data_IF_658305649538
#
_entry.id   IF_658305649538
#
_cell.length_a   1.000
_cell.length_b   1.000
_cell.length_c   1.000
_cell.angle_alpha   90.00
_cell.angle_beta   90.00
_cell.angle_gamma   90.00
#
_symmetry.space_group_name_H-M   'P 1'
#
loop_
_entity.id
_entity.type
_entity.pdbx_description
1 polymer ?
#
# COMPACT_ATOMS: atom_id res chain seq x y z
N UNK A 1 3.10 -5.08 25.53
CA UNK A 1 2.13 -4.62 24.60
C UNK A 1 2.11 -6.16 24.02
N UNK A 2 0.24 -6.74 24.25
CA UNK A 2 0.35 -7.96 23.43
C UNK A 2 -0.02 -7.98 22.27
N UNK A 3 0.85 -8.76 21.25
CA UNK A 3 1.03 -8.71 20.17
C UNK A 3 -0.65 -9.38 19.61
N UNK A 4 -1.89 -9.25 19.35
CA UNK A 4 -2.57 -9.23 18.11
C UNK A 4 -2.16 -10.49 17.54
N UNK A 5 -2.99 -11.62 17.73
CA UNK A 5 -3.03 -13.14 16.95
C UNK A 5 -2.64 -12.93 14.74
N UNK A 6 -3.39 -12.07 14.73
CA UNK A 6 -3.17 -11.35 13.47
C UNK A 6 -1.47 -10.79 12.83
N UNK A 7 -1.43 -10.15 13.72
CA UNK A 7 -0.13 -9.24 13.86
C UNK A 7 1.37 -10.72 13.58
N UNK A 8 1.19 -11.42 14.49
CA UNK A 8 2.28 -12.58 14.60
C UNK A 8 1.47 -13.67 13.07
N UNK A 9 0.59 -13.67 12.70
CA UNK A 9 0.24 -14.40 11.50
C UNK A 9 0.61 -13.16 10.49
N UNK A 10 0.66 -12.26 10.02
CA UNK A 10 0.74 -11.17 9.22
C UNK A 10 2.33 -11.69 8.87
N UNK A 11 3.05 -11.68 10.03
CA UNK A 11 4.76 -11.57 10.06
C UNK A 11 4.87 -13.20 9.48
N UNK A 12 4.54 -14.24 10.04
CA UNK A 12 4.45 -15.53 9.17
C UNK A 12 3.98 -15.61 7.97
N UNK A 13 3.13 -14.89 7.24
CA UNK A 13 2.83 -15.05 5.88
C UNK A 13 3.89 -14.43 5.05
N UNK A 14 4.70 -13.05 5.75
CA UNK A 14 6.00 -12.42 4.76
C UNK A 14 6.67 -13.67 5.05
N UNK A 15 7.21 -14.67 5.81
CA UNK A 15 8.51 -15.25 6.32
C UNK A 15 8.26 -16.29 5.03
N UNK A 16 6.72 -17.08 4.93
CA UNK A 16 6.38 -17.81 3.92
C UNK A 16 6.68 -17.59 2.26
N UNK A 17 6.16 -16.46 2.30
CA UNK A 17 6.22 -15.54 0.62
C UNK A 17 7.91 -15.44 0.56
N UNK A 18 8.49 -15.04 2.02
CA UNK A 18 10.01 -15.01 1.18
C UNK A 18 10.94 -16.03 1.35
N UNK A 19 10.33 -17.29 1.95
CA UNK A 19 11.10 -18.78 1.83
C UNK A 19 10.62 -19.08 0.16
N UNK A 20 9.32 -19.44 -0.11
CA UNK A 20 8.85 -19.71 -1.50
C UNK A 20 9.51 -19.03 -2.32
N UNK A 21 9.86 -17.50 -2.70
CA UNK A 21 10.56 -17.02 -3.36
C UNK A 21 11.94 -16.99 -3.38
N UNK A 22 13.07 -17.21 -2.45
CA UNK A 22 14.32 -17.66 -2.40
C UNK A 22 14.63 -18.86 -2.52
N UNK A 23 13.73 -20.00 -2.40
CA UNK A 23 13.65 -21.45 -3.25
C UNK A 23 13.93 -21.21 -4.66
N UNK A 24 12.70 -20.04 -5.10
CA UNK A 24 12.96 -19.91 -6.69
C UNK A 24 14.02 -19.77 -7.19
N UNK A 25 14.97 -18.76 -6.14
CA UNK A 25 16.46 -17.89 -6.67
C UNK A 25 17.56 -18.98 -6.84
N UNK A 26 17.38 -19.71 -5.78
CA UNK A 26 18.43 -21.11 -5.59
C UNK A 26 18.09 -21.96 -7.00
N UNK A 27 17.35 -22.06 -7.12
CA UNK A 27 17.19 -22.17 -8.94
C UNK A 27 17.75 -21.75 -9.81
N UNK A 28 17.69 -20.56 -9.73
CA UNK A 28 18.22 -19.27 -10.87
C UNK A 28 19.13 -18.42 -10.38
N UNK A 29 20.70 -18.80 -10.37
CA UNK A 29 21.78 -17.24 -9.99
C UNK A 29 21.63 -16.34 -10.23
N UNK A 30 20.90 -16.04 -11.88
CA UNK A 30 21.41 -15.13 -12.67
C UNK A 30 20.23 -14.03 -12.50
N UNK A 31 19.69 -14.09 -11.17
CA UNK A 31 17.97 -13.34 -10.49
C UNK A 31 17.93 -12.31 -9.54
N UNK A 32 20.13 -12.92 -9.00
CA UNK A 32 20.33 -12.06 -7.74
C UNK A 32 20.14 -10.37 -7.83
N UNK A 33 19.64 -9.81 -8.38
CA UNK A 33 19.61 -7.81 -8.80
C UNK A 33 18.03 -7.90 -8.40
N UNK A 34 17.52 -8.49 -9.08
CA UNK A 34 15.93 -8.36 -8.95
C UNK A 34 15.61 -9.29 -7.70
N UNK A 35 16.14 -9.76 -7.00
CA UNK A 35 15.39 -10.17 -5.53
C UNK A 35 15.94 -9.54 -4.38
N UNK A 36 17.60 -8.87 -4.59
CA UNK A 36 17.47 -7.81 -3.50
C UNK A 36 16.58 -6.80 -2.98
N UNK A 37 15.80 -6.28 -3.82
CA UNK A 37 14.82 -5.67 -3.33
C UNK A 37 13.28 -6.22 -2.70
N UNK A 38 13.00 -7.45 -2.97
CA UNK A 38 12.34 -8.21 -2.55
C UNK A 38 12.83 -9.06 -1.40
N UNK A 39 13.99 -9.49 -1.04
CA UNK A 39 14.49 -9.60 -0.07
C UNK A 39 14.42 -8.71 1.31
N UNK A 40 15.48 -7.20 0.81
CA UNK A 40 15.43 -6.64 1.82
C UNK A 40 14.15 -5.64 2.42
N UNK A 41 12.84 -5.40 1.51
CA UNK A 41 12.17 -5.33 2.14
C UNK A 41 11.33 -6.21 2.89
N UNK A 42 11.11 -7.68 3.02
CA UNK A 42 10.87 -8.70 3.30
C UNK A 42 11.22 -8.50 4.48
N UNK A 43 12.56 -8.37 4.78
CA UNK A 43 13.75 -8.58 6.36
C UNK A 43 13.17 -7.80 7.18
N UNK A 44 12.60 -5.99 6.71
CA UNK A 44 12.02 -5.57 7.79
C UNK A 44 10.65 -5.20 7.87
N UNK A 45 9.79 -5.84 6.85
CA UNK A 45 8.13 -5.89 7.30
C UNK A 45 7.56 -6.47 8.73
N UNK A 46 8.33 -7.64 8.90
CA UNK A 46 7.91 -8.31 10.15
C UNK A 46 7.57 -7.60 11.22
N UNK A 47 8.90 -6.30 11.74
CA UNK A 47 8.92 -5.67 12.51
C UNK A 47 7.99 -4.27 12.66
N UNK A 48 6.97 -4.04 11.24
CA UNK A 48 5.92 -3.39 11.46
C UNK A 48 4.98 -4.10 11.67
N UNK A 49 5.08 -4.71 11.05
CA UNK A 49 3.63 -5.88 11.00
C UNK A 49 3.10 -6.40 12.67
N UNK A 50 4.50 -5.89 13.44
CA UNK A 50 4.63 -6.70 15.05
C UNK A 50 4.35 -5.76 15.80
N UNK A 51 4.03 -4.56 15.42
CA UNK A 51 3.92 -3.00 15.92
C UNK A 51 5.30 -2.28 16.36
N UNK A 52 6.77 -3.18 16.92
CA UNK A 52 7.91 -2.58 17.08
C UNK A 52 8.24 -1.39 16.52
N UNK A 53 8.40 -1.22 15.30
CA UNK A 53 8.22 0.10 14.60
C UNK A 53 7.48 0.25 13.90
N UNK A 54 7.38 1.89 13.47
CA UNK A 54 6.81 2.45 12.61
C UNK A 54 7.09 2.49 11.03
N UNK A 55 6.45 2.83 10.17
CA UNK A 55 5.85 2.31 8.70
C UNK A 55 7.64 3.21 8.12
N UNK A 56 7.27 4.35 8.84
CA UNK A 56 8.66 5.59 8.58
C UNK A 56 9.73 5.22 9.24
N UNK A 57 10.30 4.25 9.84
CA UNK A 57 11.18 3.72 10.55
C UNK A 57 11.52 2.23 9.50
N UNK A 58 10.83 1.51 9.63
CA UNK A 58 11.04 0.60 8.26
C UNK A 58 11.70 1.14 7.08
N UNK A 59 11.00 2.04 6.46
CA UNK A 59 11.22 2.67 5.43
C UNK A 59 12.74 3.03 5.65
N UNK A 60 12.87 3.90 6.44
CA UNK A 60 14.58 4.27 6.18
C UNK A 60 15.53 3.10 6.62
N UNK A 61 14.88 2.36 7.09
CA UNK A 61 16.11 0.79 7.42
C UNK A 61 15.87 0.17 5.72
N UNK A 62 15.18 0.25 5.17
CA UNK A 62 15.09 -0.46 3.69
C UNK A 62 15.89 0.37 2.90
N UNK A 63 15.84 1.47 3.16
CA UNK A 63 16.52 2.61 2.01
C UNK A 63 18.18 2.45 2.50
N UNK A 64 18.43 2.49 3.76
CA UNK A 64 20.06 2.32 4.42
C UNK A 64 19.91 1.15 3.93
N UNK A 65 19.74 -0.15 4.03
CA UNK A 65 19.91 -1.08 3.22
C UNK A 65 20.31 -1.47 1.88
N UNK A 66 19.20 -0.86 1.18
CA UNK A 66 19.96 -0.65 -0.27
C UNK A 66 20.88 0.26 -0.54
N UNK A 67 21.00 1.36 -0.24
CA UNK A 67 22.20 2.25 0.12
C UNK A 67 24.08 1.30 0.10
N UNK A 68 23.56 0.62 0.96
CA UNK A 68 24.54 -0.35 1.46
C UNK A 68 24.95 -1.12 0.79
N UNK A 69 24.15 -1.88 -0.25
CA UNK A 69 24.18 -3.12 -1.29
C UNK A 69 24.47 -2.22 -2.19
N UNK A 70 24.98 -0.66 -2.53
CA UNK A 70 24.85 0.05 -3.78
C UNK A 70 23.99 0.51 -4.45
N UNK A 71 22.84 0.18 -4.21
CA UNK A 71 21.32 0.03 -5.00
C UNK A 71 20.79 2.19 -5.07
N UNK A 72 20.71 3.00 -5.52
CA UNK A 72 20.76 4.29 -5.77
C UNK A 72 19.41 3.97 -6.03
N UNK A 73 18.48 3.39 -7.37
CA UNK A 73 17.76 3.74 -7.56
C UNK A 73 17.58 2.53 -8.98
N UNK A 74 16.26 2.93 -9.85
CA UNK A 74 15.98 1.79 -11.38
C UNK A 74 15.21 2.35 -11.87
N UNK A 75 15.39 1.78 -13.07
CA UNK A 75 14.12 1.87 -14.41
C UNK A 75 13.37 0.91 -14.64
N UNK A 76 12.00 0.87 -13.79
CA UNK A 76 11.29 -0.26 -14.15
C UNK A 76 10.52 -0.51 -15.20
N UNK A 77 9.75 -1.78 -15.59
CA UNK A 77 9.79 -2.18 -17.13
C UNK A 77 8.86 -1.58 -17.70
N UNK A 78 7.86 -0.21 -17.03
CA UNK A 78 7.29 0.64 -17.95
C UNK A 78 8.28 1.96 -18.66
N UNK A 79 9.47 1.88 -17.89
CA UNK A 79 10.20 3.09 -18.42
C UNK A 79 10.81 4.28 -17.32
N UNK A 80 9.62 3.63 -16.01
CA UNK A 80 9.88 4.98 -15.22
C UNK A 80 10.62 4.42 -14.19
N UNK A 81 11.72 5.60 -14.03
CA UNK A 81 12.82 6.29 -13.13
C UNK A 81 12.26 6.26 -11.62
N UNK A 82 12.47 4.75 -10.79
CA UNK A 82 12.69 5.18 -9.14
C UNK A 82 13.87 5.02 -8.49
N UNK A 83 13.82 6.46 -7.69
CA UNK A 83 14.41 7.00 -6.58
C UNK A 83 14.57 5.77 -5.61
N UNK A 84 15.60 5.52 -4.69
CA UNK A 84 15.34 4.03 -3.77
C UNK A 84 14.36 4.60 -2.75
N UNK A 85 14.24 5.53 -2.26
CA UNK A 85 13.64 6.32 -1.44
C UNK A 85 12.36 6.01 -1.53
N UNK A 86 11.59 6.57 -3.04
CA UNK A 86 10.16 6.69 -3.63
C UNK A 86 9.87 4.89 -3.39
N UNK A 87 10.68 4.13 -3.63
CA UNK A 87 10.49 2.60 -3.80
C UNK A 87 10.39 1.73 -2.73
N UNK A 88 11.24 2.38 -1.42
CA UNK A 88 11.49 1.58 -0.49
C UNK A 88 9.99 2.06 0.51
N UNK A 89 9.51 3.39 0.06
CA UNK A 89 8.22 3.68 0.71
C UNK A 89 6.71 2.75 0.16
N UNK A 90 7.00 2.26 -1.18
CA UNK A 90 5.85 1.89 -1.93
C UNK A 90 5.66 0.63 -1.92
N UNK A 91 6.55 -0.63 -1.43
CA UNK A 91 7.28 -1.86 -1.64
C UNK A 91 6.78 -2.12 0.05
N UNK A 92 7.45 -1.35 0.93
CA UNK A 92 7.25 -1.08 2.53
C UNK A 92 6.00 -1.28 2.81
N UNK A 93 5.00 -0.26 2.32
CA UNK A 93 3.54 -0.14 2.39
C UNK A 93 2.62 -1.04 1.81
N UNK A 94 3.28 -1.20 0.46
CA UNK A 94 2.22 -2.52 -0.10
C UNK A 94 2.48 -4.21 0.42
N UNK A 95 3.69 -4.51 0.97
CA UNK A 95 3.86 -5.56 2.12
C UNK A 95 3.12 -5.65 2.84
N UNK A 96 3.52 -4.63 3.65
CA UNK A 96 2.60 -4.83 5.37
C UNK A 96 0.87 -4.64 4.59
N UNK A 97 0.42 -4.00 3.93
CA UNK A 97 -1.02 -4.08 3.72
C UNK A 97 -1.37 -5.13 3.39
N UNK A 98 -0.92 -5.91 2.29
CA UNK A 98 -1.03 -7.49 1.79
C UNK A 98 -0.79 -8.30 3.10
N UNK A 99 -0.04 -8.10 3.41
CA UNK A 99 0.57 -9.17 4.97
C UNK A 99 -0.88 -9.16 5.89
N UNK A 100 -1.05 -7.71 5.78
CA UNK A 100 -3.03 -7.65 7.33
C UNK A 100 -3.58 -8.14 6.30
N UNK A 101 -4.13 -8.01 5.17
CA UNK A 101 -4.99 -8.46 4.35
C UNK A 101 -5.17 -9.96 4.57
N UNK A 102 -4.27 -10.44 4.18
CA UNK A 102 -3.81 -12.05 3.84
C UNK A 102 -4.12 -12.60 5.17
N UNK A 103 -3.30 -12.25 6.37
CA UNK A 103 -3.47 -12.58 7.63
C UNK A 103 -4.65 -12.58 8.49
N UNK A 104 -5.48 -11.58 8.17
CA UNK A 104 -7.18 -11.61 8.20
C UNK A 104 -8.01 -12.47 7.53
N UNK A 105 -7.88 -12.39 6.06
CA UNK A 105 -8.81 -13.52 5.56
C UNK A 105 -8.02 -15.17 5.92
N UNK A 106 -7.12 -15.10 6.24
CA UNK A 106 -6.70 -16.67 7.02
C UNK A 106 -7.30 -16.29 8.17
N UNK A 107 -7.73 -15.90 8.85
CA UNK A 107 -8.49 -15.69 10.15
C UNK A 107 -9.29 -15.79 10.39
N UNK A 108 -10.26 -15.41 9.53
CA UNK A 108 -11.79 -15.40 8.96
C UNK A 108 -11.91 -16.64 8.66
N UNK A 109 -11.08 -17.30 7.96
CA UNK A 109 -11.34 -18.58 7.42
C UNK A 109 -11.32 -19.73 8.34
N UNK A 110 -10.20 -19.44 9.41
CA UNK A 110 -10.01 -20.42 10.69
C UNK A 110 -11.11 -20.31 11.88
N UNK A 111 -12.00 -19.20 11.42
CA UNK A 111 -13.36 -19.02 12.52
C UNK A 111 -14.57 -19.69 11.58
N UNK A 112 -14.38 -20.60 10.53
CA UNK A 112 -15.34 -20.36 9.65
C UNK A 112 -16.04 -19.21 9.02
N UNK A 113 -15.71 -18.43 8.97
CA UNK A 113 -15.93 -16.84 7.42
C UNK A 113 -15.47 -17.45 6.85
N UNK A 114 -16.63 -17.50 5.70
CA UNK A 114 -16.02 -17.67 4.14
C UNK A 114 -16.69 -16.57 3.54
N UNK A 115 -17.00 -15.54 4.18
CA UNK A 115 -17.22 -14.09 3.30
C UNK A 115 -17.05 -13.00 3.98
N UNK A 116 -15.82 -12.41 2.63
CA UNK A 116 -15.62 -10.80 3.46
C UNK A 116 -16.47 -10.03 2.28
N UNK A 117 -16.22 -8.70 3.17
CA UNK A 117 -16.56 -7.08 2.52
C UNK A 117 -15.49 -6.39 2.07
N UNK A 118 -15.20 -5.32 1.04
CA UNK A 118 -14.07 -4.44 0.63
C UNK A 118 -14.70 -3.22 0.95
N UNK A 119 -13.71 -2.77 2.18
CA UNK A 119 -13.51 -1.51 2.88
C UNK A 119 -12.10 -0.91 1.83
N UNK A 120 -12.44 1.11 1.79
CA UNK A 120 -11.72 1.58 1.47
C UNK A 120 -11.62 3.12 1.48
N UNK A 121 -10.98 4.11 1.18
CA UNK A 121 -11.09 5.42 1.42
C UNK A 121 -11.69 5.87 0.09
N UNK A 122 -12.44 7.32 0.43
CA UNK A 122 -12.90 7.74 -0.58
C UNK A 122 -12.36 7.87 -2.06
N UNK A 123 -11.09 8.40 -1.89
CA UNK A 123 -10.04 8.55 -2.66
C UNK A 123 -9.33 7.08 -3.50
N UNK A 124 -10.01 5.84 -3.36
CA UNK A 124 -9.87 4.73 -3.72
C UNK A 124 -9.63 4.62 -5.25
N UNK A 125 -8.74 3.71 -6.08
CA UNK A 125 -8.56 4.16 -7.23
C UNK A 125 -9.57 3.04 -8.10
N UNK A 126 -10.05 3.69 -9.32
CA UNK A 126 -10.56 3.09 -10.28
C UNK A 126 -10.84 1.33 -10.06
N UNK A 127 -9.51 0.86 -10.05
CA UNK A 127 -9.64 -1.03 -9.74
C UNK A 127 -10.08 -1.35 -8.72
N UNK A 128 -9.81 -0.52 -7.74
CA UNK A 128 -10.36 -0.88 -6.11
C UNK A 128 -11.83 -0.61 -6.42
N UNK A 129 -11.72 0.29 -6.49
CA UNK A 129 -13.50 0.87 -6.30
C UNK A 129 -14.72 0.05 -6.78
N UNK A 130 -14.95 -0.74 -8.31
CA UNK A 130 -16.14 -1.65 -8.26
C UNK A 130 -16.00 -2.88 -7.28
N UNK A 131 -15.33 -3.15 -6.04
CA UNK A 131 -14.81 -3.90 -4.82
C UNK A 131 -15.20 -3.72 -4.01
N UNK A 132 -15.46 -1.94 -3.72
CA UNK A 132 -15.63 -1.60 -2.16
C UNK A 132 -17.19 -1.80 -1.92
N UNK A 133 -17.39 -2.10 -0.56
CA UNK A 133 -18.58 -2.79 -0.52
C UNK A 133 -19.73 -3.66 -1.26
N UNK A 134 -19.03 -4.26 -1.66
CA UNK A 134 -19.01 -5.61 -2.42
C UNK A 134 -18.81 -6.70 -1.63
N UNK A 135 -19.91 -7.92 -1.47
CA UNK A 135 -19.58 -9.24 -0.94
C UNK A 135 -18.43 -9.90 -1.99
N UNK A 136 -17.44 -10.78 -1.35
CA UNK A 136 -16.64 -11.42 -1.80
C UNK A 136 -16.51 -12.82 -0.98
N UNK A 137 -16.69 -14.16 -1.52
CA UNK A 137 -16.42 -15.02 -1.10
C UNK A 137 -14.86 -15.38 -0.95
N UNK A 138 -14.27 -16.28 -0.06
CA UNK A 138 -12.94 -16.88 -0.01
C UNK A 138 -12.99 -18.15 -0.29
N UNK A 139 -14.43 -19.14 -0.81
CA UNK A 139 -14.14 -20.58 -1.23
C UNK A 139 -14.54 -20.20 -2.20
N UNK A 140 -14.71 -19.67 -3.40
CA UNK A 140 -15.06 -19.58 -5.03
C UNK A 140 -16.75 -18.91 -4.60
N UNK A 141 -17.48 -19.69 -3.49
CA UNK A 141 -18.83 -18.90 -4.02
C UNK A 141 -20.33 -17.94 -4.33
N UNK A 142 -20.37 -18.01 -5.60
CA UNK A 142 -20.92 -16.22 -5.88
C UNK A 142 -22.35 -16.47 -6.74
N UNK A 143 -23.18 -14.96 -6.74
CA UNK A 143 -24.43 -15.34 -7.06
C UNK A 143 -25.28 -15.32 -5.30
N UNK A 144 -26.46 -15.83 -5.53
CA UNK A 144 -27.59 -15.37 -4.53
C UNK A 144 -27.74 -16.99 -3.99
N UNK A 145 -27.28 -17.10 -2.53
CA UNK A 145 -26.95 -18.04 -1.27
C UNK A 145 -27.85 -17.40 -0.55
N UNK A 146 -28.80 -18.64 0.39
CA UNK A 146 -29.24 -19.05 1.08
C UNK A 146 -28.76 -19.32 2.31
N UNK A 147 -28.07 -18.61 3.59
CA UNK A 147 -26.99 -19.06 4.44
C UNK A 147 -27.63 -18.63 5.95
N UNK A 148 -27.53 -19.34 7.09
CA UNK A 148 -27.75 -18.92 8.17
C UNK A 148 -27.92 -17.20 8.29
N UNK A 149 -28.98 -16.65 9.46
CA UNK A 149 -28.71 -15.26 10.07
C UNK A 149 -27.75 -15.12 10.95
N UNK A 150 -26.89 -14.87 11.09
CA UNK A 150 -25.43 -13.92 12.04
C UNK A 150 -26.40 -14.34 13.19
N UNK A 151 -27.56 -13.34 13.74
CA UNK A 151 -27.76 -13.35 15.21
C UNK A 151 -29.53 -13.65 15.12
N UNK A 152 -30.05 -14.04 13.79
CA UNK A 152 -31.65 -14.94 13.96
C UNK A 152 -31.54 -16.37 14.02
N UNK A 153 -32.51 -16.61 13.87
CA UNK A 153 -33.05 -18.24 13.95
C UNK A 153 -33.83 -18.60 12.09
N UNK A 154 -33.68 -17.66 11.32
CA UNK A 154 -33.95 -17.54 10.13
C UNK A 154 -32.95 -17.74 9.45
N UNK A 155 -33.45 -18.16 8.14
CA UNK A 155 -32.11 -17.84 7.15
C UNK A 155 -32.44 -16.82 6.09
N UNK A 156 -31.42 -16.10 5.22
CA UNK A 156 -31.21 -14.44 4.67
C UNK A 156 -30.50 -15.06 3.30
N UNK A 157 -31.19 -14.82 2.58
CA UNK A 157 -30.76 -14.58 0.81
C UNK A 157 -29.47 -13.29 1.31
N UNK A 158 -28.63 -14.25 0.58
CA UNK A 158 -27.59 -13.19 0.41
C UNK A 158 -26.54 -13.11 -1.10
N UNK A 159 -26.92 -11.92 -1.76
CA UNK A 159 -25.95 -11.92 -3.56
C UNK A 159 -24.31 -11.80 -2.68
N UNK A 160 -23.65 -12.46 -3.23
CA UNK A 160 -22.21 -12.35 -2.89
C UNK A 160 -21.68 -12.20 -4.66
N UNK A 161 -20.89 -10.83 -4.28
CA UNK A 161 -20.96 -10.42 -5.87
C UNK A 161 -19.59 -10.87 -6.93
N UNK A 162 -18.87 -11.31 -5.98
CA UNK A 162 -17.50 -12.16 -6.73
C UNK A 162 -16.83 -12.78 -5.60
N UNK A 163 -15.62 -13.21 -6.01
CA UNK A 163 -14.61 -14.40 -4.88
C UNK A 163 -13.51 -12.99 -4.72
N UNK A 164 -12.65 -13.10 -3.50
CA UNK A 164 -11.63 -12.39 -3.59
C UNK A 164 -10.38 -12.62 -4.29
N UNK A 165 -10.35 -13.51 -4.95
CA UNK A 165 -9.54 -14.06 -5.71
C UNK A 165 -9.61 -13.01 -7.62
N UNK A 166 -11.10 -13.02 -7.57
CA UNK A 166 -11.67 -12.64 -8.94
C UNK A 166 -11.01 -10.90 -8.77
N UNK A 167 -11.60 -10.38 -7.60
CA UNK A 167 -10.89 -8.92 -6.44
C UNK A 167 -9.71 -9.16 -6.79
N UNK A 168 -8.87 -9.95 -6.80
CA UNK A 168 -7.28 -9.47 -7.21
C UNK A 168 -7.05 -9.70 -8.42
N UNK A 169 -7.17 -10.31 -9.24
CA UNK A 169 -7.42 -10.52 -10.48
C UNK A 169 -7.46 -8.94 -11.29
N UNK A 170 -8.21 -8.69 -11.16
CA UNK A 170 -8.90 -7.13 -11.61
C UNK A 170 -8.09 -6.10 -11.12
N UNK A 171 -7.53 -6.50 -9.85
CA UNK A 171 -6.42 -5.51 -9.89
C UNK A 171 -6.46 -5.07 -8.06
N UNK A 172 -7.60 -5.16 -7.69
CA UNK A 172 -7.44 -4.80 -5.88
C UNK A 172 -6.18 -5.46 -5.38
N UNK A 173 -5.68 -5.11 -4.19
CA UNK A 173 -4.46 -5.26 -3.36
C UNK A 173 -3.62 -4.73 -4.41
N UNK A 174 -3.30 -3.36 -4.99
CA UNK A 174 -2.43 -3.14 -5.87
C UNK A 174 -1.17 -2.38 -4.95
N UNK A 175 -0.12 -2.41 -5.62
CA UNK A 175 0.70 -0.94 -4.53
C UNK A 175 0.45 -0.05 -4.34
N UNK A 176 0.37 0.49 -3.44
CA UNK A 176 0.22 1.72 -2.58
C UNK A 176 -1.49 1.69 -2.24
N UNK A 177 -2.44 0.45 -2.57
CA UNK A 177 -3.44 0.36 -2.20
C UNK A 177 -3.58 0.66 -0.53
N UNK A 178 -5.22 1.08 -0.42
CA UNK A 178 -5.33 1.01 0.96
C UNK A 178 -6.77 0.40 1.53
N UNK A 179 -6.91 -0.39 0.64
CA UNK A 179 -8.25 -0.96 0.73
C UNK A 179 -8.25 -2.34 1.78
N UNK A 180 -9.12 -2.24 2.34
CA UNK A 180 -8.97 -3.87 3.11
C UNK A 180 -10.05 -4.82 2.90
N UNK A 181 -9.82 -5.72 4.08
CA UNK A 181 -11.02 -7.10 3.64
C UNK A 181 -11.20 -6.85 4.95
N UNK A 182 -12.18 -6.76 5.46
CA UNK A 182 -13.27 -7.15 6.78
C UNK A 182 -14.27 -8.12 6.63
N UNK A 183 -14.72 -8.55 7.90
CA UNK A 183 -15.56 -9.84 7.59
C UNK A 183 -16.75 -9.90 7.48
N UNK A 184 -17.88 -10.40 6.97
CA UNK A 184 -19.08 -10.23 6.45
C UNK A 184 -20.05 -11.01 7.03
N UNK A 185 -20.46 -10.71 7.84
CA UNK A 185 -21.61 -11.27 8.52
C UNK A 185 -23.02 -11.12 7.95
N UNK A 186 -23.63 -13.16 7.10
CA UNK A 186 -25.00 -12.93 6.86
C UNK A 186 -26.01 -11.92 7.74
N UNK A 187 -26.48 -11.42 6.77
CA UNK A 187 -28.21 -10.83 7.30
C UNK A 187 -27.71 -9.33 8.50
N UNK A 188 -26.35 -9.00 8.59
CA UNK A 188 -25.55 -7.95 8.98
C UNK A 188 -25.60 -6.74 8.08
N UNK A 189 -25.18 -5.60 8.54
CA UNK A 189 -24.62 -4.22 7.98
C UNK A 189 -23.66 -4.91 7.04
N UNK A 190 -23.79 -4.25 5.75
CA UNK A 190 -22.04 -4.19 4.40
C UNK A 190 -22.08 -2.80 4.89
N UNK A 191 -20.67 -3.01 5.14
CA UNK A 191 -19.73 -2.16 5.62
C UNK A 191 -19.75 -0.96 3.96
N UNK A 192 -19.73 0.27 4.08
CA UNK A 192 -19.48 1.40 2.72
C UNK A 192 -20.47 0.35 1.26
N UNK A 193 -21.58 -0.29 1.71
CA UNK A 193 -22.53 -0.35 0.55
C UNK A 193 -23.28 0.42 -0.87
N UNK A 194 -23.04 1.55 -0.28
CA UNK A 194 -23.13 2.43 -1.61
C UNK A 194 -22.10 3.48 -2.01
N UNK A 195 -21.30 2.98 -1.77
CA UNK A 195 -19.65 3.34 -1.83
C UNK A 195 -19.79 3.90 -3.81
N UNK A 196 -19.36 4.86 -3.42
CA UNK A 196 -19.09 5.62 -5.28
C UNK A 196 -17.99 5.69 -5.21
N UNK A 197 -17.71 5.86 -6.91
CA UNK A 197 -16.31 6.26 -7.36
C UNK A 197 -16.18 7.41 -7.59
N UNK A 198 -15.10 7.95 -6.86
CA UNK A 198 -15.35 9.54 -6.97
C UNK A 198 -13.61 9.49 -7.70
N UNK A 199 -13.72 9.98 -9.12
CA UNK A 199 -12.77 9.85 -10.33
C UNK A 199 -11.86 11.95 -9.66
N UNK A 200 -12.77 12.63 -9.33
CA UNK A 200 -12.01 13.39 -8.92
C UNK A 200 -10.83 13.42 -7.62
N UNK A 201 -11.33 12.52 -6.49
CA UNK A 201 -10.68 12.82 -5.53
C UNK A 201 -9.08 11.57 -5.78
N UNK A 202 -9.60 10.80 -6.77
CA UNK A 202 -8.42 9.97 -7.16
C UNK A 202 -7.61 11.03 -8.28
N UNK A 203 -7.88 11.76 -8.75
CA UNK A 203 -6.90 12.52 -9.49
C UNK A 203 -5.79 13.81 -8.82
N UNK A 204 -6.91 14.11 -7.28
CA UNK A 204 -6.29 15.00 -6.59
C UNK A 204 -5.71 14.09 -5.60
N UNK A 205 -5.53 13.39 -5.60
CA UNK A 205 -4.51 12.02 -4.75
C UNK A 205 -3.45 11.86 -5.71
N UNK A 206 -3.56 11.92 -7.50
CA UNK A 206 -2.49 11.57 -8.03
C UNK A 206 -1.57 12.95 -8.40
N UNK A 207 -2.41 13.95 -8.86
CA UNK A 207 -2.11 15.62 -8.23
C UNK A 207 -1.00 15.79 -7.09
N UNK A 208 -1.95 15.72 -6.36
CA UNK A 208 -1.20 15.49 -4.45
C UNK A 208 1.03 15.02 -5.13
N UNK A 209 0.69 13.74 -5.42
CA UNK A 209 1.82 13.19 -5.87
C UNK A 209 3.13 13.11 -6.89
N UNK A 210 2.34 13.97 -8.17
CA UNK A 210 3.09 14.90 -9.09
C UNK A 210 3.55 15.85 -8.34
N UNK A 211 3.57 16.50 -7.41
CA UNK A 211 3.85 17.78 -7.25
C UNK A 211 4.75 17.71 -6.02
N UNK A 212 4.82 15.96 -5.04
CA UNK A 212 5.91 15.87 -4.39
C UNK A 212 7.35 15.98 -4.96
N UNK A 213 7.82 15.20 -6.09
CA UNK A 213 8.74 15.28 -6.74
C UNK A 213 9.45 16.96 -6.99
N UNK A 214 8.55 17.46 -7.14
CA UNK A 214 9.11 19.04 -7.74
C UNK A 214 9.88 19.53 -6.97
N UNK A 215 8.68 19.56 -5.68
CA UNK A 215 9.37 20.14 -4.13
C UNK A 215 10.63 19.53 -3.86
N UNK A 216 11.27 17.99 -4.05
CA UNK A 216 12.13 17.40 -4.21
C UNK A 216 13.63 17.78 -4.97
N UNK A 217 13.01 18.36 -6.13
CA UNK A 217 14.00 19.02 -7.40
C UNK A 217 14.77 20.05 -6.96
N UNK A 218 13.80 20.70 -6.45
CA UNK A 218 14.35 22.12 -5.93
C UNK A 218 14.86 22.13 -4.64
N UNK A 219 14.59 21.30 -3.80
CA UNK A 219 15.67 20.90 -2.73
C UNK A 219 16.85 20.01 -3.04
N UNK A 220 16.76 19.57 -4.03
CA UNK A 220 17.97 18.87 -4.68
C UNK A 220 19.12 20.07 -4.77
N UNK A 221 18.27 20.52 -5.61
CA UNK A 221 19.25 21.93 -6.75
C UNK A 221 19.77 23.04 -5.01
N UNK A 222 19.11 23.06 -4.57
CA UNK A 222 19.72 23.65 -2.97
C UNK A 222 20.98 23.26 -2.52
N UNK A 223 20.64 22.08 -2.87
CA UNK A 223 21.46 21.27 -1.60
C UNK A 223 22.61 21.17 -2.40
N UNK A 224 22.72 21.50 -3.78
CA UNK A 224 24.06 21.34 -4.58
C UNK A 224 24.64 22.55 -4.64
N UNK A 225 24.04 23.74 -4.59
CA UNK A 225 24.37 24.86 -5.04
C UNK A 225 25.77 25.54 -4.27
N UNK A 226 26.73 25.67 -5.49
CA UNK A 226 27.55 26.09 -5.24
C UNK A 226 28.12 27.62 -4.96
N UNK A 227 26.36 28.16 -5.32
CA UNK A 227 27.25 29.82 -4.73
C UNK A 227 26.65 29.99 -4.13
N UNK A 228 26.39 31.45 -3.53
CA UNK A 228 25.34 32.42 -2.88
C UNK A 228 24.17 32.67 -4.10
N UNK A 229 24.41 33.16 -4.98
CA UNK A 229 23.41 33.31 -6.36
C UNK A 229 22.10 31.98 -6.69
N UNK A 230 23.15 30.95 -6.59
CA UNK A 230 22.36 29.76 -7.42
C UNK A 230 21.56 29.55 -5.45
N UNK A 231 22.01 29.04 -4.42
CA UNK A 231 21.70 29.22 -3.36
C UNK A 231 20.39 29.75 -3.33
N UNK A 232 20.54 31.17 -3.43
CA UNK A 232 19.10 31.94 -3.67
C UNK A 232 18.00 31.89 -4.31
N UNK A 233 18.65 31.38 -6.05
CA UNK A 233 17.26 31.10 -6.56
C UNK A 233 16.81 29.63 -6.49
N UNK A 234 17.44 28.65 -6.17
CA UNK A 234 16.78 27.51 -5.50
C UNK A 234 16.20 27.49 -4.73
N UNK A 235 16.40 28.07 -3.43
CA UNK A 235 15.49 28.39 -2.42
C UNK A 235 14.07 29.52 -2.96
N UNK A 236 13.92 30.27 -3.80
CA UNK A 236 13.26 30.62 -4.57
C UNK A 236 12.36 29.37 -5.07
N UNK A 237 13.03 28.59 -6.11
CA UNK A 237 12.31 27.62 -6.87
C UNK A 237 11.50 26.61 -5.66
N UNK A 238 12.10 26.55 -4.64
CA UNK A 238 11.60 25.95 -3.24
C UNK A 238 10.49 26.30 -2.69
N UNK A 239 10.48 27.61 -2.32
CA UNK A 239 9.16 28.26 -1.80
C UNK A 239 8.37 28.19 -2.75
N UNK A 240 8.50 28.36 -4.63
CA UNK A 240 7.54 28.37 -5.48
C UNK A 240 6.72 26.64 -5.24
N UNK A 241 7.61 26.13 -5.21
CA UNK A 241 6.76 24.45 -5.42
C UNK A 241 5.99 24.33 -4.30
N UNK A 242 6.58 24.63 -2.96
CA UNK A 242 5.49 24.30 -1.96
C UNK A 242 4.46 25.07 -1.82
N UNK A 243 4.16 26.72 -2.39
CA UNK A 243 3.33 27.30 -2.80
C UNK A 243 1.99 26.65 -3.27
N UNK A 244 2.63 26.62 -4.91
CA UNK A 244 2.08 25.46 -5.41
C UNK A 244 1.33 24.29 -4.81
N UNK A 245 1.92 23.20 -4.02
CA UNK A 245 1.11 22.55 -2.95
C UNK A 245 0.27 23.18 -2.09
N UNK A 246 0.92 23.98 -1.41
CA UNK A 246 -0.52 24.63 -0.24
C UNK A 246 -1.31 25.41 -1.18
N UNK A 247 -1.61 25.66 -2.33
CA UNK A 247 -2.51 26.15 -3.06
C UNK A 247 -3.41 25.27 -3.18
N UNK A 248 -3.07 23.97 -3.99
CA UNK A 248 -3.89 22.87 -4.26
C UNK A 248 -4.13 22.11 -2.89
N UNK A 249 -3.84 22.10 -1.84
CA UNK A 249 -4.39 21.48 -0.89
C UNK A 249 -5.56 22.22 -0.04
N UNK A 250 -5.10 23.29 -0.61
CA UNK A 250 -6.25 24.24 0.33
C UNK A 250 -7.46 24.39 -0.71
N UNK A 251 -7.51 24.06 -2.16
CA UNK A 251 -8.66 23.90 -2.94
C UNK A 251 -9.01 22.18 -2.80
N UNK A 252 -8.53 21.61 -2.65
CA UNK A 252 -8.96 20.10 -2.33
C UNK A 252 -9.44 19.47 -1.14
N UNK A 253 -8.87 20.40 0.23
CA UNK A 253 -8.94 20.08 1.45
C UNK A 253 -8.06 18.72 2.04
N UNK A 254 -7.04 18.46 1.10
CA UNK A 254 -5.88 17.24 1.13
C UNK A 254 -5.20 17.64 2.44
N UNK A 255 -4.82 16.56 3.16
CA UNK A 255 -3.66 16.50 4.09
C UNK A 255 -2.26 16.44 3.57
N UNK A 256 -0.71 17.44 3.69
CA UNK A 256 -0.08 17.61 3.36
C UNK A 256 0.88 16.47 3.93
N UNK A 257 1.66 15.66 3.07
CA UNK A 257 2.60 14.52 3.63
C UNK A 257 4.12 15.11 3.44
N UNK A 258 4.40 16.41 4.32
CA UNK A 258 5.41 16.93 4.48
C UNK A 258 6.84 16.18 4.57
N UNK A 259 6.63 14.94 5.02
CA UNK A 259 7.77 13.87 5.19
C UNK A 259 8.12 13.31 3.86
N UNK A 260 7.32 13.22 2.67
CA UNK A 260 8.13 13.03 1.42
C UNK A 260 8.71 13.87 0.48
N UNK A 261 8.41 14.87 1.09
CA UNK A 261 8.77 15.47 0.55
C UNK A 261 10.78 16.48 0.94
N UNK A 262 10.71 15.62 1.74
CA UNK A 262 12.54 15.56 2.06
C UNK A 262 13.18 15.06 1.55
N UNK A 263 14.94 15.24 1.27
CA UNK A 263 15.33 14.81 0.52
C UNK A 263 15.91 12.91 0.84
N UNK A 264 16.36 13.44 2.69
CA UNK A 264 16.59 11.78 3.39
C UNK A 264 15.21 10.62 3.13
N UNK A 265 13.99 11.28 2.56
CA UNK A 265 12.91 10.26 1.87
C UNK A 265 12.80 9.90 1.27
N UNK A 266 13.84 10.45 -0.27
CA UNK A 266 13.97 9.85 -1.27
C UNK A 266 14.99 8.99 -1.59
N UNK A 267 16.28 10.26 -1.50
CA UNK A 267 17.48 9.83 -1.69
C UNK A 267 18.28 9.05 -0.31
N UNK A 268 17.60 9.11 0.49
CA UNK A 268 18.30 8.19 1.69
C UNK A 268 19.00 9.53 2.91
#
# INVERSE_FOLDING_TARGET
MPFTSTAAQAASMVAVSLENRLTNLRERITRYPRDAYQRIVATYTPSTLLGITTSQVQQARIVQRFLAEGITGFVDRSGRRWTIGAYAEMAGRTSVARAYNDAGVWRMQQNGIELGTISGGADACRKCAPWIGKIVSFVGTTGDVVLPHATRGEPVTVHIDGTLAQARATGWGHPNDRCKVDAYSPGLAIPQRDFQYDKQAEHERAEQRRLEPEIRSAKRNQAAAMTDTDARRAARDVAKAQAEMRGFLKQTGRKRSTYREQLRFADG
#
